data_IF_507859497283
#
_entry.id   IF_507859497283
#
_cell.length_a   1.000
_cell.length_b   1.000
_cell.length_c   1.000
_cell.angle_alpha   90.00
_cell.angle_beta   90.00
_cell.angle_gamma   90.00
#
_symmetry.space_group_name_H-M   'P 1'
#
loop_
_entity.id
_entity.type
_entity.pdbx_description
1 polymer ?
#
# COMPACT_ATOMS: atom_id res chain seq x y z
N UNK A 1 5.37 -3.67 17.97
CA UNK A 1 5.23 -3.14 16.82
C UNK A 1 3.73 -2.31 17.25
N UNK A 2 3.77 -1.18 16.62
CA UNK A 2 1.47 -0.89 16.88
C UNK A 2 1.57 -0.65 15.87
N UNK A 3 -0.24 -1.04 15.70
CA UNK A 3 -0.64 -0.96 14.08
C UNK A 3 -2.04 -0.01 14.29
N UNK A 4 -1.99 1.43 13.66
CA UNK A 4 -2.71 2.13 13.65
C UNK A 4 -3.45 2.16 12.27
N UNK A 5 -4.89 2.75 12.37
CA UNK A 5 -5.82 2.36 11.57
C UNK A 5 -6.29 3.48 10.15
N UNK A 6 -5.71 4.66 11.12
CA UNK A 6 -5.37 6.02 10.12
C UNK A 6 -4.00 6.75 9.91
N UNK A 7 -4.32 7.05 8.67
CA UNK A 7 -2.95 7.90 8.54
C UNK A 7 -2.78 9.45 9.65
N UNK A 8 -4.05 10.00 9.83
CA UNK A 8 -3.98 11.06 10.70
C UNK A 8 -3.73 11.11 11.78
N UNK A 9 -3.18 9.64 12.50
CA UNK A 9 -2.82 9.82 14.02
C UNK A 9 -1.19 9.72 13.82
N UNK A 10 -0.63 9.75 12.30
CA UNK A 10 0.82 10.17 12.34
C UNK A 10 0.93 11.38 11.62
N UNK A 11 2.10 11.93 12.53
CA UNK A 11 2.79 13.57 11.97
C UNK A 11 3.04 13.36 10.23
N UNK A 12 2.61 14.76 9.94
CA UNK A 12 3.31 14.85 8.76
C UNK A 12 4.94 14.31 8.60
N UNK A 13 5.50 15.03 9.47
CA UNK A 13 7.06 15.03 9.91
C UNK A 13 7.37 13.35 9.76
N UNK A 14 6.67 12.45 10.58
CA UNK A 14 6.80 11.05 10.49
C UNK A 14 6.54 10.64 9.41
N UNK A 15 5.60 11.11 8.88
CA UNK A 15 5.17 10.21 6.94
C UNK A 15 6.47 10.51 6.32
N UNK A 16 6.68 12.35 6.64
CA UNK A 16 8.03 12.34 5.21
C UNK A 16 9.64 11.53 5.69
N UNK A 17 9.69 11.56 6.67
CA UNK A 17 10.90 10.70 7.42
C UNK A 17 11.11 9.21 6.70
N UNK A 18 9.52 8.51 6.75
CA UNK A 18 9.04 7.20 5.79
C UNK A 18 9.59 7.68 4.78
N UNK A 19 8.72 7.89 4.27
CA UNK A 19 8.75 8.22 2.85
C UNK A 19 9.91 8.37 2.04
N UNK A 20 10.80 9.41 2.47
CA UNK A 20 12.02 9.90 2.17
C UNK A 20 13.06 8.37 1.93
N UNK A 21 13.38 7.57 3.36
CA UNK A 21 13.97 6.34 3.21
C UNK A 21 13.42 4.93 2.40
N UNK A 22 11.52 5.22 2.37
CA UNK A 22 11.12 4.48 0.78
C UNK A 22 11.20 4.50 -0.26
N UNK A 23 11.76 5.52 -0.86
CA UNK A 23 11.35 6.19 -1.91
C UNK A 23 12.06 5.21 -3.06
N UNK A 24 13.63 4.80 -2.68
CA UNK A 24 14.12 4.38 -3.84
C UNK A 24 13.56 3.33 -3.94
N UNK A 25 13.08 2.57 -2.96
CA UNK A 25 12.57 0.81 -3.12
C UNK A 25 11.65 1.02 -4.50
N UNK A 26 10.94 1.87 -4.74
CA UNK A 26 9.77 2.02 -5.61
C UNK A 26 10.29 2.24 -7.57
N UNK A 27 10.18 2.05 -8.69
CA UNK A 27 10.20 2.32 -9.84
C UNK A 27 9.25 2.85 -10.67
N UNK A 28 9.40 4.34 -10.82
CA UNK A 28 10.65 4.97 -10.60
C UNK A 28 10.70 5.40 -9.14
N UNK A 29 12.18 5.88 -8.36
CA UNK A 29 11.56 6.83 -7.30
C UNK A 29 10.14 7.30 -7.02
N UNK A 30 9.80 7.35 -5.75
CA UNK A 30 8.24 7.95 -5.61
C UNK A 30 9.12 9.78 -5.43
N UNK A 31 9.97 9.92 -4.83
CA UNK A 31 10.35 11.35 -4.68
C UNK A 31 11.72 11.23 -5.69
N UNK A 32 11.86 12.33 -6.02
CA UNK A 32 11.15 13.99 -5.90
C UNK A 32 9.66 13.60 -6.99
N UNK A 33 9.33 12.28 -7.81
CA UNK A 33 8.30 12.46 -8.73
C UNK A 33 6.37 12.68 -7.83
N UNK A 34 6.76 12.60 -6.57
CA UNK A 34 5.27 12.44 -5.84
C UNK A 34 5.53 14.66 -4.98
N UNK A 35 4.68 14.97 -5.09
CA UNK A 35 4.63 15.92 -3.46
C UNK A 35 4.10 15.64 -2.31
N UNK A 36 4.94 15.02 -1.65
CA UNK A 36 4.66 14.43 -0.31
C UNK A 36 3.96 15.28 0.94
N UNK A 37 3.89 15.94 1.22
CA UNK A 37 3.00 17.00 1.58
C UNK A 37 1.25 16.76 1.60
N UNK A 38 1.00 16.98 -0.15
CA UNK A 38 0.22 17.02 -1.06
C UNK A 38 -0.51 15.92 -0.68
N UNK A 39 0.68 14.36 -0.98
CA UNK A 39 0.66 13.43 -1.06
C UNK A 39 -0.21 12.33 0.84
N UNK A 40 0.19 13.03 1.56
CA UNK A 40 -0.04 12.94 2.91
C UNK A 40 -1.59 13.18 3.47
N UNK A 41 -1.86 14.94 3.17
CA UNK A 41 -3.56 14.85 3.02
C UNK A 41 -4.06 14.40 2.09
N UNK A 42 -3.96 14.23 1.19
CA UNK A 42 -4.76 13.08 0.06
C UNK A 42 -5.10 11.60 0.82
N UNK A 43 -4.48 11.07 1.30
CA UNK A 43 -4.40 9.70 1.92
C UNK A 43 -4.98 10.24 3.07
N UNK A 44 -4.28 10.86 4.14
CA UNK A 44 -5.56 11.29 5.07
C UNK A 44 -6.65 11.60 5.15
N UNK A 45 -7.37 12.25 4.22
CA UNK A 45 -8.52 12.39 3.91
C UNK A 45 -9.44 11.25 3.08
N UNK A 46 -8.76 10.69 1.97
CA UNK A 46 -9.37 10.03 0.93
C UNK A 46 -9.41 8.31 0.93
N UNK A 47 -8.02 7.89 2.19
CA UNK A 47 -7.85 6.78 1.76
C UNK A 47 -8.02 5.86 3.44
N UNK A 48 -8.35 4.58 3.48
CA UNK A 48 -8.81 3.72 4.39
C UNK A 48 -7.16 2.82 4.77
N UNK A 49 -6.56 3.44 5.60
CA UNK A 49 -4.93 3.34 6.05
C UNK A 49 -4.45 2.30 7.10
N UNK A 50 -4.05 0.95 7.01
CA UNK A 50 -3.32 0.65 8.46
C UNK A 50 -1.52 0.94 8.01
N UNK A 51 -1.04 1.75 9.49
CA UNK A 51 0.25 2.00 9.66
C UNK A 51 0.60 1.47 10.76
N UNK A 52 2.14 0.43 10.36
CA UNK A 52 2.58 0.41 11.38
C UNK A 52 3.70 1.14 12.00
N UNK A 53 3.80 1.67 13.39
CA UNK A 53 4.87 2.38 14.47
C UNK A 53 5.74 1.54 15.20
N UNK A 54 6.93 1.62 15.02
CA UNK A 54 7.76 1.15 15.96
C UNK A 54 8.26 2.03 16.99
N UNK A 55 7.48 2.33 17.85
CA UNK A 55 7.51 3.93 19.28
C UNK A 55 7.26 4.97 18.27
N UNK A 56 7.81 6.03 18.15
CA UNK A 56 7.65 7.62 17.14
C UNK A 56 7.63 7.07 15.80
N UNK A 57 8.82 5.99 14.90
CA UNK A 57 9.11 5.82 13.67
C UNK A 57 7.93 4.77 12.95
N UNK A 58 7.48 5.25 11.93
CA UNK A 58 6.58 5.04 10.99
C UNK A 58 7.80 3.70 10.13
N UNK A 59 7.46 2.68 9.95
CA UNK A 59 7.84 1.60 9.77
C UNK A 59 7.32 0.61 8.43
N UNK A 60 5.86 0.76 8.05
CA UNK A 60 5.20 0.57 7.30
C UNK A 60 4.00 1.24 7.18
N UNK A 61 3.09 0.91 5.45
CA UNK A 61 2.00 1.36 5.79
C UNK A 61 0.80 0.71 4.59
N UNK A 62 -0.22 0.31 4.55
CA UNK A 62 -0.92 -0.10 3.38
C UNK A 62 -2.00 1.04 3.52
N UNK A 63 -2.09 1.55 2.18
CA UNK A 63 -3.26 2.50 2.43
C UNK A 63 -4.22 2.61 1.01
N UNK A 64 -5.48 2.06 1.21
CA UNK A 64 -6.55 1.85 0.20
C UNK A 64 -8.01 2.86 0.30
N UNK A 65 -8.35 3.35 -1.19
CA UNK A 65 -9.46 3.71 -1.83
C UNK A 65 -10.15 3.33 -1.87
N UNK A 66 -11.60 3.38 -0.91
CA UNK A 66 -12.83 2.58 -0.68
C UNK A 66 -14.04 3.42 -1.43
N UNK A 67 -13.40 4.52 -1.87
CA UNK A 67 -14.75 5.83 -1.97
C UNK A 67 -15.49 5.48 -3.39
N UNK A 68 -15.49 4.38 -4.08
CA UNK A 68 -16.45 3.86 -4.95
C UNK A 68 -17.73 3.07 -4.72
N UNK A 69 -18.57 3.58 -4.29
CA UNK A 69 -19.49 3.31 -4.41
C UNK A 69 -20.22 2.37 -5.36
N UNK A 70 -20.05 2.57 -6.66
CA UNK A 70 -21.23 1.85 -7.62
C UNK A 70 -20.19 0.84 -7.77
N UNK A 71 -19.01 1.09 -7.97
CA UNK A 71 -18.18 -0.31 -8.76
C UNK A 71 -17.74 -1.11 -7.33
N UNK A 72 -17.61 -0.80 -6.15
CA UNK A 72 -17.20 -1.36 -4.49
C UNK A 72 -16.06 -2.17 -5.14
N UNK A 73 -14.73 -1.49 -5.60
CA UNK A 73 -13.69 -1.77 -6.07
C UNK A 73 -12.87 -1.15 -5.25
N UNK A 74 -11.98 -1.09 -4.11
CA UNK A 74 -11.32 -0.49 -3.83
C UNK A 74 -9.51 -0.61 -4.61
N UNK A 75 -8.63 0.10 -4.18
CA UNK A 75 -7.57 0.26 -4.84
C UNK A 75 -6.67 0.50 -3.68
N UNK A 76 -5.57 -0.35 -3.84
CA UNK A 76 -4.25 0.09 -3.22
C UNK A 76 -3.41 0.86 -3.65
N UNK A 77 -2.95 2.20 -3.87
CA UNK A 77 -2.10 2.93 -4.35
C UNK A 77 -0.83 2.69 -3.63
N UNK A 78 -0.82 2.38 -2.49
CA UNK A 78 0.57 2.38 -1.41
C UNK A 78 0.41 1.07 -0.54
N UNK A 79 1.88 0.40 -0.56
CA UNK A 79 2.01 -0.67 0.12
C UNK A 79 4.10 -0.48 0.56
N UNK A 80 4.12 -0.22 1.51
CA UNK A 80 5.39 -0.32 1.56
C UNK A 80 6.24 -0.61 3.10
N UNK A 81 7.43 -0.90 3.37
CA UNK A 81 7.49 -1.44 4.47
C UNK A 81 9.37 -1.29 4.17
N UNK A 82 9.58 -0.63 5.72
CA UNK A 82 10.81 -0.23 5.70
C UNK A 82 11.88 -1.33 5.24
N UNK A 83 12.88 -1.40 4.55
CA UNK A 83 13.99 -2.17 4.73
C UNK A 83 14.31 -3.26 5.38
N UNK A 84 14.82 -2.45 6.75
CA UNK A 84 15.16 -3.13 7.89
C UNK A 84 13.98 -3.10 8.78
N UNK A 85 13.25 -3.51 8.32
CA UNK A 85 11.58 -4.23 9.48
C UNK A 85 11.25 -5.67 8.55
N UNK A 86 11.78 -5.60 7.29
CA UNK A 86 11.33 -6.95 6.07
C UNK A 86 11.76 -8.17 7.14
N UNK A 87 11.38 -9.26 6.61
CA UNK A 87 11.37 -10.74 6.91
C UNK A 87 10.66 -10.62 8.67
N UNK A 88 9.59 -10.07 9.37
CA UNK A 88 8.90 -9.63 10.36
C UNK A 88 7.82 -10.14 10.16
N UNK A 89 6.92 -10.29 8.94
CA UNK A 89 6.02 -10.94 8.49
C UNK A 89 4.92 -9.05 8.56
N UNK A 90 5.63 -7.95 9.13
CA UNK A 90 4.82 -6.79 9.33
C UNK A 90 3.78 -6.67 7.72
N UNK A 91 4.46 -6.73 6.22
CA UNK A 91 3.84 -6.45 5.21
C UNK A 91 2.51 -7.14 5.22
N UNK A 92 2.66 -8.97 5.53
CA UNK A 92 1.62 -9.59 5.72
C UNK A 92 0.67 -9.11 6.88
N UNK A 93 0.67 -8.82 8.02
CA UNK A 93 0.03 -8.07 8.86
C UNK A 93 -0.83 -6.60 8.55
N UNK A 94 0.36 -6.04 7.96
CA UNK A 94 -0.84 -4.85 7.02
C UNK A 94 -1.68 -5.06 6.34
N UNK A 95 -1.31 -5.79 5.05
CA UNK A 95 -2.60 -6.50 4.04
C UNK A 95 -3.39 -6.89 5.23
N UNK A 96 -3.16 -7.75 5.73
CA UNK A 96 -4.75 -8.64 6.52
C UNK A 96 -5.46 -7.67 7.27
N UNK A 97 -4.98 -6.88 7.67
CA UNK A 97 -5.63 -5.44 8.36
C UNK A 97 -6.32 -4.91 7.25
N UNK A 98 -5.94 -4.51 6.49
CA UNK A 98 -6.52 -3.45 5.62
C UNK A 98 -7.60 -3.75 4.37
N UNK A 99 -7.03 -4.82 4.38
CA UNK A 99 -8.43 -6.19 3.59
C UNK A 99 -9.89 -6.27 4.78
N UNK A 100 -9.75 -6.11 5.76
CA UNK A 100 -10.58 -6.57 6.64
C UNK A 100 -10.98 -4.85 7.16
N UNK A 101 -11.02 -3.91 7.01
CA UNK A 101 -10.85 -2.52 7.01
C UNK A 101 -11.83 -2.33 5.74
N UNK A 102 -11.42 -2.98 4.16
CA UNK A 102 -11.59 -2.54 3.65
C UNK A 102 -12.94 -3.44 3.19
N UNK A 103 -12.89 -4.82 3.38
CA UNK A 103 -14.30 -5.13 3.54
C UNK A 103 -15.33 -4.17 4.56
N UNK A 104 -15.15 -3.76 5.88
CA UNK A 104 -16.13 -3.31 6.76
C UNK A 104 -16.61 -2.18 6.00
N UNK A 105 -16.27 -1.44 4.66
CA UNK A 105 -16.13 -0.21 4.34
C UNK A 105 -17.56 -0.43 3.14
N UNK A 106 -17.46 -2.11 3.38
CA UNK A 106 -18.22 -1.80 1.95
C UNK A 106 -18.36 -2.53 0.84
N UNK A 107 -17.02 -2.52 0.49
CA UNK A 107 -16.03 -3.32 -1.02
C UNK A 107 -16.02 -4.70 -0.94
N UNK A 108 -16.17 -4.93 -2.47
CA UNK A 108 -16.38 -6.38 -2.72
C UNK A 108 -15.23 -6.64 -3.63
N UNK A 109 -14.71 -5.95 -3.84
CA UNK A 109 -13.16 -6.56 -4.87
C UNK A 109 -11.79 -4.91 -4.62
N UNK A 110 -10.62 -5.58 -3.99
CA UNK A 110 -9.19 -5.13 -3.73
C UNK A 110 -8.87 -5.08 -5.09
N UNK A 111 -8.02 -4.57 -5.31
CA UNK A 111 -7.15 -3.91 -6.70
C UNK A 111 -5.55 -3.53 -6.13
N UNK A 112 -4.72 -3.93 -7.07
CA UNK A 112 -3.15 -3.56 -6.92
C UNK A 112 -2.28 -3.99 -7.71
N UNK A 113 -1.46 -2.79 -8.59
CA UNK A 113 -0.16 -2.87 -9.16
C UNK A 113 0.71 -3.10 -8.35
N UNK A 114 1.92 -4.12 -9.01
CA UNK A 114 2.99 -4.27 -8.60
C UNK A 114 4.26 -4.18 -9.53
N UNK A 115 5.62 -3.79 -9.66
CA UNK A 115 6.69 -3.68 -10.57
C UNK A 115 7.16 -5.40 -10.11
N UNK A 116 6.97 -5.26 -8.95
CA UNK A 116 7.97 -6.52 -7.85
C UNK A 116 7.40 -8.02 -8.21
N UNK A 117 7.88 -9.13 -8.49
CA UNK A 117 7.98 -9.94 -8.46
C UNK A 117 7.63 -11.15 -7.02
N UNK A 118 8.48 -10.61 -6.29
CA UNK A 118 8.62 -11.15 -4.57
C UNK A 118 6.94 -10.37 -3.90
N UNK A 119 6.53 -9.28 -4.57
CA UNK A 119 5.39 -8.46 -3.71
C UNK A 119 3.84 -9.64 -4.59
N UNK A 120 4.04 -9.63 -6.01
CA UNK A 120 3.34 -10.46 -6.98
C UNK A 120 3.12 -11.63 -6.20
N UNK A 121 3.93 -12.44 -5.83
CA UNK A 121 4.00 -13.84 -5.08
C UNK A 121 3.29 -14.07 -3.78
N UNK A 122 3.75 -12.62 -3.25
CA UNK A 122 2.75 -12.67 -1.88
C UNK A 122 1.51 -12.26 -1.91
N UNK A 123 0.80 -11.62 -2.62
CA UNK A 123 -0.23 -11.48 -3.24
C UNK A 123 -0.95 -12.65 -3.78
N UNK A 124 -0.21 -13.53 -4.37
CA UNK A 124 -0.85 -14.68 -5.28
C UNK A 124 -1.03 -15.70 -3.59
N UNK A 125 -0.22 -15.47 -3.18
CA UNK A 125 -0.28 -16.47 -2.06
C UNK A 125 -1.24 -15.87 -0.85
N UNK A 126 -2.04 -14.61 -0.82
CA UNK A 126 -2.70 -13.95 0.12
C UNK A 126 -3.95 -14.35 -0.64
N UNK A 127 -4.22 -14.57 -1.86
CA UNK A 127 -5.99 -15.50 -2.89
C UNK A 127 -5.87 -13.61 -3.55
N UNK A 128 -4.87 -13.42 -4.40
CA UNK A 128 -5.53 -12.31 -5.44
C UNK A 128 -4.59 -13.21 -6.29
N UNK A 129 -5.50 -12.42 -7.41
CA UNK A 129 -5.54 -12.70 -8.86
C UNK A 129 -4.85 -12.44 -9.87
N UNK A 130 -3.59 -13.10 -10.79
CA UNK A 130 -3.57 -12.00 -11.88
C UNK A 130 -4.22 -11.67 -12.69
N UNK A 131 -4.52 -10.33 -12.98
CA UNK A 131 -5.43 -10.10 -13.83
C UNK A 131 -4.67 -9.98 -15.29
N UNK A 132 -3.29 -9.19 -15.01
CA UNK A 132 -2.16 -8.84 -16.13
C UNK A 132 -1.27 -8.82 -15.80
N UNK A 133 -0.07 -8.75 -16.63
CA UNK A 133 1.12 -8.59 -16.88
C UNK A 133 1.82 -7.84 -18.13
N UNK A 134 2.80 -7.12 -18.19
CA UNK A 134 2.90 -5.92 -19.18
C UNK A 134 4.10 -5.38 -18.92
N UNK A 135 5.02 -5.56 -19.84
CA UNK A 135 6.61 -5.39 -19.85
C UNK A 135 6.13 -3.91 -20.11
N UNK A 136 6.86 -3.13 -19.19
CA UNK A 136 7.11 -1.44 -19.04
C UNK A 136 8.73 -1.41 -19.87
N UNK A 137 8.45 -0.81 -20.90
CA UNK A 137 10.10 -0.04 -21.47
C UNK A 137 10.64 0.71 -20.69
N UNK A 138 9.89 1.74 -20.60
CA UNK A 138 10.58 3.20 -19.58
C UNK A 138 11.21 2.71 -18.39
N UNK A 139 10.65 1.74 -17.55
CA UNK A 139 11.48 1.39 -16.61
C UNK A 139 12.23 -0.20 -16.64
N UNK A 140 11.99 -0.73 -17.93
CA UNK A 140 12.80 -2.54 -18.26
C UNK A 140 11.91 -2.97 -17.22
N UNK A 141 10.70 -3.46 -16.99
CA UNK A 141 9.99 -4.21 -15.89
C UNK A 141 9.21 -4.71 -16.30
N UNK A 142 8.72 -5.41 -15.91
CA UNK A 142 7.45 -6.25 -16.06
C UNK A 142 5.95 -5.18 -14.66
N UNK A 143 4.87 -5.09 -15.32
CA UNK A 143 4.16 -4.52 -14.00
C UNK A 143 3.17 -5.66 -14.55
N UNK A 144 2.15 -5.89 -12.86
CA UNK A 144 1.41 -6.55 -12.77
C UNK A 144 0.35 -5.93 -11.91
N UNK A 145 -0.68 -6.60 -12.47
CA UNK A 145 -2.26 -5.79 -11.91
C UNK A 145 -3.02 -7.38 -11.41
N UNK A 146 -3.40 -7.11 -9.62
CA UNK A 146 -4.08 -8.26 -9.35
C UNK A 146 -5.07 -7.90 -8.53
N UNK A 147 -5.83 -8.71 -8.61
CA UNK A 147 -7.27 -8.40 -7.61
C UNK A 147 -7.67 -9.38 -6.76
N UNK A 148 -8.44 -9.22 -5.70
CA UNK A 148 -9.12 -10.13 -4.79
C UNK A 148 -10.65 -9.84 -4.57
N UNK A 149 -11.31 -10.80 -5.02
CA UNK A 149 -12.72 -10.66 -4.44
C UNK A 149 -12.67 -11.35 -3.15
N UNK A 150 -13.82 -10.58 -2.19
CA UNK A 150 -14.09 -10.52 -1.05
C UNK A 150 -15.26 -11.82 -1.00
N UNK A 151 -15.60 -12.77 -1.74
CA UNK A 151 -16.69 -13.38 -1.79
C UNK A 151 -16.18 -14.85 -1.09
#
# INVERSE_FOLDING_TARGET
MQYLTDLSYVSLETFRSFMEKVSCDFLPPLLPRIDVDLYYEKLSKLATSVVCMDGDKMVGIVAAYCNNMETKVAYIPLVCVDVEYRGQHIATELMNRAISLVKSRGMQKIGIHTNNKFAKSMYVKMGFQLIWERYQTDIKTDRYYLEKNFN
#
